data_IF_898464025207
#
_entry.id   IF_898464025207
#
_cell.length_a   1.000
_cell.length_b   1.000
_cell.length_c   1.000
_cell.angle_alpha   90.00
_cell.angle_beta   90.00
_cell.angle_gamma   90.00
#
_symmetry.space_group_name_H-M   'P 1'
#
loop_
_entity.id
_entity.type
_entity.pdbx_description
1 polymer ?
#
# COMPACT_ATOMS: atom_id res chain seq x y z
N UNK A 1 -27.42 -38.23 -19.87
CA UNK A 1 -26.84 -37.47 -20.97
C UNK A 1 -26.88 -36.04 -20.39
N UNK A 2 -26.42 -34.72 -20.55
CA UNK A 2 -26.67 -33.91 -20.31
C UNK A 2 -26.88 -32.77 -19.27
N UNK A 3 -26.33 -32.18 -18.09
CA UNK A 3 -25.49 -31.12 -18.79
C UNK A 3 -24.32 -30.31 -17.85
N UNK A 4 -23.60 -30.15 -18.75
CA UNK A 4 -22.40 -29.44 -18.36
C UNK A 4 -23.30 -27.70 -17.46
N UNK A 5 -22.61 -27.47 -16.84
CA UNK A 5 -22.58 -26.16 -16.18
C UNK A 5 -21.29 -25.53 -15.76
N UNK A 6 -20.46 -25.38 -16.63
CA UNK A 6 -19.01 -24.78 -16.10
C UNK A 6 -19.49 -23.51 -15.19
N UNK A 7 -19.24 -23.84 -14.00
CA UNK A 7 -19.12 -22.10 -13.34
C UNK A 7 -17.26 -21.72 -13.23
N UNK A 8 -17.18 -20.71 -14.46
CA UNK A 8 -16.20 -20.42 -14.47
C UNK A 8 -16.10 -19.79 -13.34
N UNK A 9 -14.37 -19.63 -12.72
CA UNK A 9 -13.92 -18.64 -11.48
C UNK A 9 -14.11 -17.77 -11.65
N UNK A 10 -14.21 -16.83 -11.01
CA UNK A 10 -14.17 -15.91 -10.69
C UNK A 10 -13.07 -14.76 -10.47
N UNK A 11 -12.57 -14.63 -12.06
CA UNK A 11 -10.68 -14.64 -12.24
C UNK A 11 -11.39 -12.84 -12.33
N UNK A 12 -12.21 -11.95 -12.35
CA UNK A 12 -11.79 -10.63 -12.67
C UNK A 12 -11.25 -9.64 -11.78
N UNK A 13 -11.60 -9.59 -10.27
CA UNK A 13 -11.82 -9.31 -8.57
C UNK A 13 -10.02 -9.55 -8.08
N UNK A 14 -9.55 -10.93 -8.18
CA UNK A 14 -8.38 -11.14 -7.53
C UNK A 14 -7.00 -10.47 -7.95
N UNK A 15 -6.93 -10.11 -8.92
CA UNK A 15 -5.67 -9.45 -9.39
C UNK A 15 -5.64 -8.01 -9.05
N UNK A 16 -7.09 -7.54 -9.06
CA UNK A 16 -7.63 -6.02 -8.09
C UNK A 16 -7.12 -6.34 -7.04
N UNK A 17 -7.59 -6.85 -6.09
CA UNK A 17 -7.67 -6.91 -4.83
C UNK A 17 -5.85 -7.62 -4.97
N UNK A 18 -5.15 -7.66 -5.48
CA UNK A 18 -3.75 -8.01 -5.31
C UNK A 18 -3.45 -6.88 -5.22
N UNK A 19 -3.57 -5.96 -6.28
CA UNK A 19 -2.89 -4.87 -6.50
C UNK A 19 -3.40 -3.63 -5.68
N UNK A 20 -4.11 -4.03 -5.18
CA UNK A 20 -4.49 -3.32 -3.79
C UNK A 20 -3.91 -3.17 -2.47
N UNK A 21 -3.97 -5.17 -2.17
CA UNK A 21 -2.84 -5.31 -0.87
C UNK A 21 -1.29 -4.32 -1.28
N UNK A 22 -0.62 -4.92 -2.65
CA UNK A 22 0.59 -4.33 -2.91
C UNK A 22 0.19 -2.85 -2.58
N UNK A 23 -0.08 -2.54 -3.20
CA UNK A 23 -0.40 -0.55 -2.58
C UNK A 23 -0.01 -0.60 -1.44
N UNK A 24 -0.77 -1.34 -0.64
CA UNK A 24 -1.05 -0.78 0.96
C UNK A 24 0.38 -1.31 1.52
N UNK A 25 0.93 -2.08 1.06
CA UNK A 25 2.25 -2.13 1.98
C UNK A 25 3.13 -1.55 1.11
N UNK A 26 3.21 -1.09 -0.11
CA UNK A 26 4.09 0.10 -0.22
C UNK A 26 3.78 1.25 0.18
N UNK A 27 2.40 1.56 0.34
CA UNK A 27 2.46 3.48 1.61
C UNK A 27 2.36 3.08 3.23
N UNK A 28 2.79 1.19 3.37
CA UNK A 28 3.03 1.45 5.07
C UNK A 28 4.47 1.30 4.96
N UNK A 29 5.63 1.06 4.00
CA UNK A 29 6.88 0.70 3.93
C UNK A 29 7.05 2.67 3.58
N UNK A 30 6.65 3.41 3.21
CA UNK A 30 6.90 5.03 2.81
C UNK A 30 6.74 5.53 3.95
N UNK A 31 5.52 5.07 4.59
CA UNK A 31 4.84 5.51 6.36
C UNK A 31 6.23 5.77 7.42
N UNK A 32 6.68 4.57 7.39
CA UNK A 32 7.88 3.84 8.26
C UNK A 32 9.30 4.42 7.94
N UNK A 33 9.39 4.42 6.28
CA UNK A 33 10.53 5.30 5.72
C UNK A 33 10.49 6.88 6.52
N UNK A 34 9.53 7.44 5.91
CA UNK A 34 9.22 8.91 6.73
C UNK A 34 9.30 9.63 8.02
N UNK A 35 8.87 8.28 9.31
CA UNK A 35 9.07 8.56 10.35
C UNK A 35 10.92 8.31 10.99
N UNK A 36 11.68 7.64 10.20
CA UNK A 36 12.88 7.85 10.34
C UNK A 36 13.64 8.59 9.55
N UNK A 37 13.67 9.08 8.82
CA UNK A 37 14.02 10.38 7.85
C UNK A 37 13.02 11.27 7.48
N UNK A 38 12.44 12.19 8.20
CA UNK A 38 11.55 13.02 8.04
C UNK A 38 11.67 14.15 7.54
N UNK A 39 13.03 14.72 6.74
CA UNK A 39 13.50 15.64 5.95
C UNK A 39 13.50 15.22 4.69
N UNK A 40 12.99 13.90 4.47
CA UNK A 40 13.11 13.18 2.86
C UNK A 40 11.61 13.48 2.73
N UNK A 41 11.66 13.83 1.13
CA UNK A 41 10.06 14.34 0.45
C UNK A 41 8.99 12.91 0.68
N UNK A 42 8.15 12.86 0.46
CA UNK A 42 7.44 11.44 0.97
C UNK A 42 7.09 11.21 -0.07
N UNK A 43 6.98 12.23 -1.16
CA UNK A 43 6.56 11.72 -2.54
C UNK A 43 7.18 11.36 -3.30
N UNK A 44 8.95 11.83 -3.08
CA UNK A 44 9.46 11.42 -3.73
C UNK A 44 9.95 9.97 -3.31
N UNK A 45 9.46 9.51 -2.14
CA UNK A 45 10.05 8.10 -1.76
C UNK A 45 8.99 7.20 -1.77
N UNK A 46 7.42 7.69 -2.21
CA UNK A 46 6.22 6.82 -2.77
C UNK A 46 6.79 6.28 -4.45
N UNK A 47 6.92 7.75 -5.07
CA UNK A 47 7.32 7.15 -6.68
C UNK A 47 8.41 6.06 -6.65
N UNK A 48 9.90 6.50 -5.66
CA UNK A 48 10.64 5.31 -5.72
C UNK A 48 10.08 3.93 -5.51
N UNK A 49 9.54 3.59 -4.49
CA UNK A 49 8.60 2.60 -4.59
C UNK A 49 7.70 2.05 -5.09
N UNK A 50 7.21 2.68 -5.78
CA UNK A 50 5.84 2.26 -6.62
C UNK A 50 6.97 1.70 -7.84
N UNK A 51 7.46 2.74 -8.24
CA UNK A 51 9.06 1.78 -9.70
C UNK A 51 9.38 0.40 -8.99
N UNK A 52 9.93 0.64 -7.85
CA UNK A 52 10.55 -0.40 -7.40
C UNK A 52 10.37 -1.92 -7.37
N UNK A 53 8.81 -1.61 -6.99
CA UNK A 53 7.86 -2.80 -7.13
C UNK A 53 7.38 -3.07 -8.24
N UNK A 54 7.25 -2.44 -9.60
CA UNK A 54 6.77 -2.19 -10.77
C UNK A 54 5.16 -2.19 -11.05
N UNK A 55 4.50 -1.51 -9.44
CA UNK A 55 3.29 -0.69 -9.41
C UNK A 55 3.46 0.39 -10.32
N UNK A 56 2.08 0.32 -11.08
CA UNK A 56 1.62 1.13 -11.84
C UNK A 56 0.51 1.80 -11.53
N UNK A 57 0.29 2.90 -11.46
CA UNK A 57 -1.05 4.01 -10.84
C UNK A 57 -0.82 5.13 -11.73
N UNK A 58 -1.70 6.35 -11.94
CA UNK A 58 -1.74 7.07 -12.35
C UNK A 58 -0.67 8.01 -11.55
N UNK A 59 0.05 9.37 -12.19
CA UNK A 59 1.01 10.30 -11.06
C UNK A 59 0.00 11.16 -10.86
N UNK A 60 -1.09 11.64 -10.97
CA UNK A 60 -1.63 12.41 -10.65
C UNK A 60 -2.51 12.29 -9.34
N UNK A 61 -2.60 10.60 -9.03
CA UNK A 61 -3.17 9.84 -7.60
C UNK A 61 -1.49 10.24 -6.46
N UNK A 62 -0.65 10.42 -7.19
CA UNK A 62 0.73 10.02 -6.01
C UNK A 62 0.52 10.86 -5.29
N UNK A 63 -0.14 12.25 -5.40
CA UNK A 63 0.63 13.55 -4.59
C UNK A 63 -1.21 13.27 -3.14
N UNK A 64 -2.06 12.98 -3.80
CA UNK A 64 -2.99 12.40 -2.83
C UNK A 64 -2.77 11.26 -2.17
N UNK A 65 -2.00 10.53 -2.24
CA UNK A 65 -1.30 9.03 -1.87
C UNK A 65 -0.74 9.97 -0.69
N UNK A 66 0.37 10.48 -1.17
CA UNK A 66 1.77 10.94 -0.25
C UNK A 66 1.11 11.82 0.89
N UNK A 67 -0.04 12.98 1.09
CA UNK A 67 -0.40 13.29 1.63
C UNK A 67 -1.58 12.60 2.71
N UNK A 68 -1.81 11.48 2.57
CA UNK A 68 -2.24 10.32 3.36
C UNK A 68 -0.91 9.56 4.37
N UNK A 69 0.06 9.67 4.04
CA UNK A 69 0.72 8.36 4.83
C UNK A 69 0.83 9.09 6.07
N UNK A 70 1.64 10.62 6.08
CA UNK A 70 1.96 10.80 7.70
C UNK A 70 0.71 10.73 8.75
N UNK A 71 -0.31 10.24 8.00
CA UNK A 71 -1.64 9.50 9.36
C UNK A 71 -1.80 8.16 9.08
N UNK A 72 -1.16 7.37 8.38
CA UNK A 72 -0.71 6.11 8.55
C UNK A 72 0.08 5.50 9.79
N UNK A 73 1.17 6.01 9.99
CA UNK A 73 1.64 5.62 11.50
C UNK A 73 1.19 6.33 12.62
N UNK A 74 0.39 7.47 12.45
CA UNK A 74 -0.14 7.78 14.04
C UNK A 74 -1.06 7.16 14.34
N UNK A 75 -1.69 6.27 13.59
CA UNK A 75 -3.12 5.22 14.21
C UNK A 75 -1.70 3.96 14.34
N UNK A 76 -1.07 3.97 14.23
CA UNK A 76 -0.07 2.87 14.92
C UNK A 76 0.52 2.50 16.59
N UNK A 77 1.26 4.16 16.38
CA UNK A 77 2.28 4.65 17.72
C UNK A 77 0.84 4.28 18.79
N UNK A 78 -0.20 3.95 18.79
CA UNK A 78 -0.67 4.27 20.36
C UNK A 78 -0.57 2.93 21.19
N UNK A 79 0.59 2.00 20.91
CA UNK A 79 0.20 1.21 21.71
C UNK A 79 1.53 -0.06 21.74
N UNK A 80 2.49 0.99 22.17
CA UNK A 80 3.97 0.11 22.08
C UNK A 80 5.05 0.75 23.55
N UNK A 81 3.69 0.61 24.77
CA UNK A 81 4.81 1.02 26.13
C UNK A 81 5.87 -0.10 26.02
N UNK A 82 7.10 -0.32 26.38
CA UNK A 82 7.68 -0.96 26.84
C UNK A 82 7.70 -1.94 28.34
N UNK A 83 6.38 -2.40 28.45
CA UNK A 83 6.37 -2.95 29.50
C UNK A 83 7.63 -3.70 29.90
N UNK A 84 8.37 -3.50 31.47
CA UNK A 84 9.33 -4.32 32.10
C UNK A 84 8.95 -6.01 32.25
N UNK A 85 9.82 -6.45 31.81
CA UNK A 85 9.89 -8.10 32.46
C UNK A 85 11.49 -8.48 32.82
#
# INVERSE_FOLDING_TARGET
>A
MTNASQDHPIQHGSDDAQLDEKLRGVLLQVAGDAELRPEEDVEALLRQRLRDTKISIAEEAIPGLAARIPSLTRRGGGDLTPGAH
#
